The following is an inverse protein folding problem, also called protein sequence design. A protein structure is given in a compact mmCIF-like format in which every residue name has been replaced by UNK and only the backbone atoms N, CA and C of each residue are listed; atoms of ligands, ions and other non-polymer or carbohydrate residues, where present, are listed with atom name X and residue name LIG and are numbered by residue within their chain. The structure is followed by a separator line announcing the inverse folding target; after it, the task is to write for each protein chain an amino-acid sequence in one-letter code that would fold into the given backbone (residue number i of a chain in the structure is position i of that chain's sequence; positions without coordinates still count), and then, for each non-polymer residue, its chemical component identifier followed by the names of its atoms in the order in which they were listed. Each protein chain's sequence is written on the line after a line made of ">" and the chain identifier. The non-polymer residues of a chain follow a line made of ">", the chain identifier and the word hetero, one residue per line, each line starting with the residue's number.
data_IF_085502865533
#
_entry.id   IF_085502865533
#
_cell.length_a   1.000
_cell.length_b   1.000
_cell.length_c   1.000
_cell.angle_alpha   90.00
_cell.angle_beta   90.00
_cell.angle_gamma   90.00
#
_symmetry.space_group_name_H-M   'P 1'
#
loop_
_entity.id
_entity.type
_entity.pdbx_description
1 polymer ?
#
# COMPACT_ATOMS: atom_id res chain seq x y z
N UNK A 1 -6.37 11.55 -30.38
CA UNK A 1 -6.02 9.93 -29.91
C UNK A 1 -6.79 9.65 -28.89
N UNK A 2 -7.81 9.01 -28.58
CA UNK A 2 -8.10 8.04 -27.53
C UNK A 2 -7.07 7.20 -26.75
N UNK A 3 -6.16 7.65 -26.17
CA UNK A 3 -5.87 6.51 -25.45
C UNK A 3 -6.53 5.51 -24.52
N UNK A 4 -7.13 4.43 -24.95
CA UNK A 4 -7.40 3.31 -24.04
C UNK A 4 -6.99 3.60 -22.98
N UNK A 5 -7.71 3.61 -21.74
CA UNK A 5 -6.97 3.54 -20.46
C UNK A 5 -6.31 1.84 -20.07
N UNK A 6 -5.00 1.81 -20.12
CA UNK A 6 -4.62 0.68 -19.45
C UNK A 6 -5.30 0.12 -18.54
N UNK A 7 -5.75 -1.13 -18.51
CA UNK A 7 -6.60 -1.49 -17.08
C UNK A 7 -5.27 -1.40 -15.94
N UNK A 8 -5.61 -0.62 -14.94
CA UNK A 8 -4.73 -0.61 -13.84
C UNK A 8 -5.12 -1.43 -12.91
N UNK A 9 -3.72 -2.10 -12.84
CA UNK A 9 -4.15 -3.51 -11.90
C UNK A 9 -3.79 -3.23 -10.28
N UNK A 10 -4.83 -3.14 -9.53
CA UNK A 10 -4.62 -2.71 -8.16
C UNK A 10 -4.40 -3.76 -7.30
N UNK A 11 -3.31 -3.83 -6.33
CA UNK A 11 -3.24 -4.95 -5.39
C UNK A 11 -3.44 -4.35 -4.34
N UNK A 12 -3.89 -4.73 -3.28
CA UNK A 12 -3.96 -4.41 -1.26
C UNK A 12 -3.59 -5.63 -0.54
N UNK A 13 -2.76 -4.85 -0.28
CA UNK A 13 -2.00 -5.85 1.09
C UNK A 13 -2.47 -5.39 2.16
N UNK A 14 -2.92 -6.40 2.75
CA UNK A 14 -3.12 -6.35 4.39
C UNK A 14 -1.73 -7.34 5.21
N UNK A 15 -1.38 -6.32 6.05
CA UNK A 15 -0.23 -7.17 6.63
C UNK A 15 -0.43 -7.70 8.10
N UNK A 16 -0.61 -8.94 8.21
CA UNK A 16 -0.76 -10.26 8.90
C UNK A 16 0.60 -10.59 9.81
N UNK A 17 0.37 -9.68 11.12
CA UNK A 17 1.75 -10.14 12.09
C UNK A 17 1.57 -11.56 12.69
N UNK A 18 3.00 -12.17 13.18
CA UNK A 18 2.70 -13.45 13.33
C UNK A 18 1.78 -14.01 14.63
N UNK A 19 0.90 -12.97 15.59
CA UNK A 19 0.93 -13.38 16.93
C UNK A 19 -0.86 -12.97 16.86
N UNK A 20 -1.38 -12.93 15.81
CA UNK A 20 -2.65 -12.62 15.29
C UNK A 20 -3.76 -14.09 14.83
N UNK A 21 -4.53 -14.48 15.27
CA UNK A 21 -5.70 -15.13 15.31
C UNK A 21 -5.40 -15.70 14.18
N UNK A 22 -6.05 -16.51 13.44
CA UNK A 22 -5.91 -17.31 12.08
C UNK A 22 -7.74 -16.26 12.02
N UNK A 23 -8.29 -15.85 12.53
CA UNK A 23 -9.69 -15.48 12.30
C UNK A 23 -9.72 -13.53 12.00
N UNK A 24 -8.07 -13.18 11.57
CA UNK A 24 -8.10 -12.28 11.57
C UNK A 24 -8.07 -11.54 10.02
N UNK A 25 -8.47 -13.09 9.16
CA UNK A 25 -8.79 -12.47 7.92
C UNK A 25 -10.44 -12.15 7.75
N UNK A 26 -10.96 -11.22 7.38
CA UNK A 26 -12.36 -10.73 7.12
C UNK A 26 -12.79 -9.71 7.78
N UNK A 27 -11.87 -8.58 8.28
CA UNK A 27 -12.79 -7.63 8.47
C UNK A 27 -13.51 -6.73 7.68
N UNK A 28 -13.92 -5.49 8.19
CA UNK A 28 -15.02 -5.03 6.93
C UNK A 28 -13.82 -4.32 6.76
N UNK A 29 -12.82 -3.92 6.58
CA UNK A 29 -11.91 -3.21 5.88
C UNK A 29 -11.36 -4.25 4.53
N UNK A 30 -11.14 -5.46 4.85
CA UNK A 30 -11.10 -6.55 3.71
C UNK A 30 -12.17 -6.54 2.84
N UNK A 31 -13.29 -6.75 3.15
CA UNK A 31 -14.31 -7.45 2.39
C UNK A 31 -14.45 -5.58 1.60
N UNK A 32 -14.39 -4.75 1.95
CA UNK A 32 -14.32 -3.22 1.21
C UNK A 32 -13.61 -3.41 0.35
N UNK A 33 -12.43 -3.51 0.54
CA UNK A 33 -11.14 -3.62 -0.41
C UNK A 33 -11.62 -4.52 -1.39
N UNK A 34 -12.01 -5.88 -0.95
CA UNK A 34 -12.43 -6.94 -2.31
C UNK A 34 -13.54 -6.85 -2.91
N UNK A 35 -14.30 -5.72 -3.09
CA UNK A 35 -15.53 -5.50 -3.46
C UNK A 35 -15.32 -4.39 -4.76
N UNK A 36 -13.68 -3.60 -4.86
CA UNK A 36 -13.71 -2.71 -5.42
C UNK A 36 -13.10 -3.50 -6.86
N UNK A 37 -13.51 -3.14 -8.16
CA UNK A 37 -13.78 -3.82 -9.32
C UNK A 37 -12.18 -3.50 -9.73
N UNK A 38 -11.85 -4.55 -10.33
CA UNK A 38 -9.93 -4.14 -10.58
C UNK A 38 -9.04 -4.66 -9.61
N UNK A 39 -9.68 -4.82 -8.63
CA UNK A 39 -8.55 -4.68 -6.90
C UNK A 39 -8.28 -6.20 -7.15
N UNK A 40 -7.18 -6.86 -6.45
CA UNK A 40 -6.28 -8.18 -6.18
C UNK A 40 -6.20 -7.92 -4.55
N UNK A 41 -7.00 -8.55 -3.03
CA UNK A 41 -6.51 -8.64 -2.19
C UNK A 41 -5.69 -9.55 -1.62
N UNK A 42 -4.62 -8.92 -1.50
CA UNK A 42 -3.55 -10.24 -0.67
C UNK A 42 -3.56 -10.04 0.70
N UNK A 43 -2.89 -11.54 1.49
CA UNK A 43 -2.72 -11.25 2.83
C UNK A 43 -1.04 -10.66 2.66
N UNK A 44 -0.09 -9.83 3.32
CA UNK A 44 1.53 -9.74 3.48
C UNK A 44 1.95 -10.73 4.71
N UNK A 45 2.03 -11.76 4.93
CA UNK A 45 1.98 -12.57 5.95
C UNK A 45 3.61 -11.78 6.42
N UNK A 46 3.62 -11.85 8.02
CA UNK A 46 5.07 -11.27 8.29
C UNK A 46 5.63 -10.15 7.67
N UNK A 47 4.50 -9.31 6.95
CA UNK A 47 5.41 -8.19 6.09
C UNK A 47 6.41 -8.41 5.18
N UNK A 48 6.37 -9.14 4.16
CA UNK A 48 7.16 -10.08 3.44
C UNK A 48 7.02 -9.18 2.43
N UNK A 49 6.13 -8.49 1.86
CA UNK A 49 5.81 -7.75 1.01
C UNK A 49 6.07 -6.10 1.01
N UNK A 50 5.81 -5.66 2.37
CA UNK A 50 5.86 -4.70 3.20
C UNK A 50 7.70 -4.08 3.34
N UNK A 51 8.29 -5.43 3.65
CA UNK A 51 9.61 -5.28 3.92
C UNK A 51 10.24 -4.66 2.44
N UNK A 52 9.98 -5.77 1.27
CA UNK A 52 10.25 -5.48 0.17
C UNK A 52 9.74 -4.04 -0.72
N UNK A 53 8.65 -3.33 -0.51
CA UNK A 53 8.34 -2.16 -0.84
C UNK A 53 8.62 -1.10 0.16
N UNK A 54 9.41 -1.01 1.17
CA UNK A 54 9.85 -0.73 2.21
C UNK A 54 8.51 0.33 2.96
N UNK A 55 7.31 -0.18 2.80
CA UNK A 55 6.46 0.32 3.06
C UNK A 55 6.53 0.28 4.87
N UNK A 56 6.67 1.65 5.42
CA UNK A 56 6.77 2.01 6.92
C UNK A 56 5.42 2.37 7.64
N UNK A 57 4.98 2.37 6.63
CA UNK A 57 2.89 3.34 7.21
C UNK A 57 2.13 2.57 6.37
N UNK A 58 0.97 2.61 7.21
CA UNK A 58 -0.33 1.87 6.22
C UNK A 58 -0.83 3.20 5.53
N UNK A 59 -1.45 2.31 4.58
CA UNK A 59 -2.01 3.92 3.50
C UNK A 59 -0.84 3.79 2.72
N UNK A 60 0.39 3.97 2.59
CA UNK A 60 1.42 3.60 1.50
C UNK A 60 0.96 3.28 0.33
N UNK A 61 0.80 3.94 -1.02
CA UNK A 61 0.24 3.28 -2.20
C UNK A 61 1.61 3.94 -3.24
N UNK A 62 2.15 2.85 -4.50
CA UNK A 62 3.01 2.86 -5.00
C UNK A 62 2.23 2.86 -6.53
N UNK A 63 2.78 3.38 -7.57
CA UNK A 63 2.32 3.12 -8.85
C UNK A 63 3.38 2.64 -9.80
N UNK A 64 3.30 1.96 -10.59
CA UNK A 64 4.33 1.21 -11.31
C UNK A 64 4.16 1.19 -13.16
N UNK A 65 4.74 1.81 -13.72
CA UNK A 65 4.52 1.59 -15.14
C UNK A 65 4.72 0.02 -15.67
N UNK A 66 3.96 0.27 -17.14
CA UNK A 66 4.36 -1.32 -17.43
C UNK A 66 5.81 -1.89 -17.27
N UNK A 67 6.57 -1.30 -17.33
CA UNK A 67 8.26 -1.69 -17.19
C UNK A 67 8.47 -1.89 -16.25
N UNK A 68 7.92 -1.95 -15.04
CA UNK A 68 8.33 -1.27 -13.52
C UNK A 68 9.16 -0.61 -13.06
N UNK A 69 8.66 0.21 -13.72
CA UNK A 69 9.08 2.36 -13.31
C UNK A 69 8.54 2.54 -11.77
N UNK A 70 8.79 3.30 -11.52
CA UNK A 70 8.35 3.28 -10.14
C UNK A 70 7.43 5.08 -10.79
N UNK A 71 6.45 5.30 -10.59
CA UNK A 71 5.71 6.64 -11.25
C UNK A 71 5.18 7.62 -9.81
N UNK A 72 4.93 6.52 -9.24
CA UNK A 72 4.46 7.63 -7.52
C UNK A 72 4.72 6.54 -6.41
N UNK A 73 5.17 7.54 -4.95
CA UNK A 73 4.64 6.98 -3.59
C UNK A 73 4.39 7.57 -2.84
N UNK A 74 3.20 7.48 -2.11
CA UNK A 74 2.47 8.36 -1.38
C UNK A 74 1.33 7.54 -0.51
N UNK A 75 1.03 8.58 0.37
CA UNK A 75 -0.53 8.30 0.53
C UNK A 75 -1.92 8.66 -0.50
N UNK A 76 -2.75 8.30 -0.57
CA UNK A 76 -4.26 8.89 -0.86
C UNK A 76 -5.36 9.77 -0.11
N UNK A 77 -4.78 9.74 1.05
CA UNK A 77 -5.60 10.73 1.69
C UNK A 77 -4.77 12.51 1.99
N UNK A 78 -5.30 13.16 2.07
CA UNK A 78 -4.96 14.54 2.83
C UNK A 78 -4.93 14.56 3.98
N UNK A 79 -5.40 14.06 5.10
CA UNK A 79 -5.73 13.98 6.33
C UNK A 79 -6.37 12.61 7.18
N UNK A 80 -6.11 12.17 8.61
CA UNK A 80 -6.92 11.46 8.99
C UNK A 80 -8.53 12.70 9.03
N UNK A 81 -9.68 11.95 8.83
CA UNK A 81 -11.39 11.80 8.62
C UNK A 81 -11.31 13.45 8.02
N UNK A 82 -10.52 13.71 6.61
CA UNK A 82 -11.09 14.15 5.61
C UNK A 82 -11.54 13.73 4.42
N UNK A 83 -12.70 13.75 3.83
CA UNK A 83 -13.31 13.63 2.71
C UNK A 83 -12.64 14.74 1.98
N UNK A 84 -11.73 14.79 1.19
CA UNK A 84 -11.66 16.04 0.02
C UNK A 84 -9.91 15.88 -0.96
N UNK A 85 -10.03 16.85 -1.38
CA UNK A 85 -8.80 16.85 -2.21
C UNK A 85 -7.49 16.47 -1.71
N UNK A 86 -7.25 15.24 -2.49
CA UNK A 86 -5.89 14.37 -2.09
C UNK A 86 -5.10 14.51 -2.82
N UNK A 87 -3.45 15.06 -2.55
CA UNK A 87 -2.50 15.29 -3.48
C UNK A 87 -1.98 14.45 -4.18
N UNK A 88 -2.50 12.65 -3.44
CA UNK A 88 -1.58 11.86 -3.89
C UNK A 88 -2.96 11.19 -5.04
N UNK A 89 -4.12 11.36 -4.86
CA UNK A 89 -5.11 10.42 -5.83
C UNK A 89 -4.93 11.97 -7.10
N UNK A 90 -5.14 13.23 -6.96
CA UNK A 90 -4.64 14.01 -7.83
C UNK A 90 -3.29 13.85 -8.96
N UNK A 91 -2.23 13.29 -8.01
CA UNK A 91 -0.93 13.27 -8.90
C UNK A 91 -0.85 12.01 -9.70
N UNK A 92 -1.85 11.15 -8.94
CA UNK A 92 -2.04 9.88 -9.98
C UNK A 92 -2.53 9.84 -11.15
N UNK A 93 -3.94 10.16 -11.22
CA UNK A 93 -4.37 10.39 -12.24
C UNK A 93 -4.08 11.87 -13.16
N UNK A 94 -3.54 12.57 -12.76
CA UNK A 94 -2.21 13.32 -13.63
C UNK A 94 -1.12 12.50 -14.45
N UNK A 95 -0.69 11.41 -13.66
CA UNK A 95 0.66 10.84 -14.60
C UNK A 95 -0.27 9.97 -15.15
N UNK A 96 -1.16 9.39 -14.75
CA UNK A 96 -1.80 7.91 -15.20
C UNK A 96 -2.87 8.44 -17.17
N UNK A 97 -3.05 9.82 -16.90
CA UNK A 97 -3.81 11.17 -18.03
C UNK A 97 -2.81 11.47 -19.10
N UNK A 98 -1.94 12.40 -18.21
CA UNK A 98 -0.66 12.95 -18.77
C UNK A 98 0.27 12.88 -18.86
N UNK A 99 0.87 11.72 -18.30
CA UNK A 99 2.21 11.33 -17.77
C UNK A 99 3.21 12.44 -16.76
N UNK A 100 2.50 13.16 -16.40
CA UNK A 100 3.47 14.20 -15.72
C UNK A 100 2.51 14.75 -14.27
N UNK A 101 2.93 15.40 -13.40
CA UNK A 101 2.21 15.74 -12.25
C UNK A 101 3.11 16.87 -11.45
N UNK A 102 2.77 17.39 -10.63
CA UNK A 102 3.71 18.70 -9.66
C UNK A 102 4.75 18.22 -8.93
N UNK A 103 4.36 16.38 -8.30
CA UNK A 103 5.34 15.73 -7.44
C UNK A 103 5.03 14.79 -7.74
N UNK A 104 5.81 13.75 -7.40
CA UNK A 104 5.59 11.82 -7.67
C UNK A 104 5.28 11.60 -6.55
N UNK A 105 5.13 12.12 -5.67
CA UNK A 105 5.27 12.08 -3.53
C UNK A 105 3.82 12.07 -3.23
N UNK A 106 3.67 12.08 -2.17
CA UNK A 106 2.89 12.74 -1.10
C UNK A 106 2.87 12.22 0.33
N UNK A 107 2.25 12.57 1.30
CA UNK A 107 2.45 12.20 2.51
C UNK A 107 1.79 10.69 2.88
N UNK A 108 2.10 10.32 3.48
CA UNK A 108 1.46 9.12 4.00
C UNK A 108 1.02 8.86 5.48
N UNK A 109 -0.11 8.96 5.94
CA UNK A 109 -1.05 8.95 7.46
C UNK A 109 -1.66 7.44 7.30
N UNK A 110 -0.92 6.57 8.48
CA UNK A 110 -1.30 5.45 9.09
C UNK A 110 -0.74 5.33 10.70
N UNK A 111 -1.05 3.84 10.88
CA UNK A 111 -0.54 3.02 11.59
C UNK A 111 0.61 2.86 11.09
N UNK A 112 2.25 2.43 11.99
CA UNK A 112 3.45 1.62 11.75
C UNK A 112 2.80 0.36 11.35
N UNK A 113 3.88 -0.16 9.92
CA UNK A 113 3.70 -1.38 9.49
C UNK A 113 5.10 -2.10 10.25
N UNK A 114 5.94 -1.57 11.03
CA UNK A 114 6.96 -2.56 11.44
C UNK A 114 6.92 -3.51 12.57
N UNK A 115 7.80 -4.10 12.34
CA UNK A 115 7.71 -5.69 12.98
C UNK A 115 7.25 -6.34 14.52
N UNK A 116 6.45 -7.07 14.78
CA UNK A 116 6.48 -7.43 15.88
C UNK A 116 7.90 -8.25 16.11
N UNK A 117 9.01 -7.70 17.30
CA UNK A 117 10.27 -7.93 17.84
C UNK A 117 10.28 -9.18 17.64
N UNK A 118 11.12 -9.75 16.54
CA UNK A 118 11.82 -11.00 16.70
C UNK A 118 13.23 -10.62 17.43
N UNK A 119 12.98 -11.44 18.33
CA UNK A 119 14.62 -11.53 19.51
C UNK A 119 15.45 -12.08 17.58
N UNK A 120 16.41 -11.34 17.66
CA UNK A 120 17.82 -11.92 16.87
C UNK A 120 17.96 -13.20 17.29
N UNK A 121 18.19 -14.43 16.62
CA UNK A 121 18.65 -15.75 16.88
C UNK A 121 19.94 -15.67 17.13
N UNK A 122 20.82 -14.74 17.36
CA UNK A 122 22.06 -14.48 18.30
C UNK A 122 22.02 -14.48 19.55
N UNK A 123 20.59 -14.66 20.69
CA UNK A 123 20.49 -14.50 21.91
C UNK A 123 20.36 -15.82 22.50
N UNK A 124 20.29 -16.43 21.81
CA UNK A 124 20.39 -18.09 22.57
C UNK A 124 21.67 -18.74 22.65
N UNK A 125 22.96 -18.28 22.70
CA UNK A 125 23.70 -19.04 23.35
C UNK A 125 24.12 -18.54 24.38
N UNK A 126 23.47 -18.42 25.24
CA UNK A 126 24.00 -18.24 27.05
C UNK A 126 23.11 -18.54 28.12
N UNK A 127 23.07 -19.46 28.04
CA UNK A 127 22.07 -19.54 30.07
C UNK A 127 22.70 -21.50 29.93
#
# INVERSE_FOLDING_TARGET
>A
MARRPQPLVAYVLFLRPHDVSPDWDGTDLWASAAAIPGTTVLRDDEGVEAERFHALTSGLTLVYDPRGRLLFQGGLTSSRGHEGDSFGRRRIISLLTTGTADRTDSPVFGCALGHSDRPRAADLEDQ
#
